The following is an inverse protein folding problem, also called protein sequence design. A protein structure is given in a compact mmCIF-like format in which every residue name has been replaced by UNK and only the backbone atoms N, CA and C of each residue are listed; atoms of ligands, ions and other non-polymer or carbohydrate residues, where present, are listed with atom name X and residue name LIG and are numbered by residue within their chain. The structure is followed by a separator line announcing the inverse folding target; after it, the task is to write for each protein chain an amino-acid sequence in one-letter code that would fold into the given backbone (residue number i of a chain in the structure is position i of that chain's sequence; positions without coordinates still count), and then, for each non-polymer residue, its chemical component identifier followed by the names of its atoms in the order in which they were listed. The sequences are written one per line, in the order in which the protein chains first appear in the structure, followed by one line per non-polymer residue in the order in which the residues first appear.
data_IF_628736373027
#
_entry.id   IF_628736373027
#
_cell.length_a   1.000
_cell.length_b   1.000
_cell.length_c   1.000
_cell.angle_alpha   90.00
_cell.angle_beta   90.00
_cell.angle_gamma   90.00
#
_symmetry.space_group_name_H-M   'P 1'
#
loop_
_entity.id
_entity.type
_entity.pdbx_description
1 polymer ?
#
# COMPACT_ATOMS: atom_id res chain seq x y z
N UNK A 1 -6.74 -7.78 20.34
CA UNK A 1 -7.68 -8.71 20.49
C UNK A 1 -7.32 -9.43 18.95
N UNK A 2 -7.04 -10.62 18.70
CA UNK A 2 -6.82 -12.03 18.30
C UNK A 2 -8.09 -12.24 17.86
N UNK A 3 -8.55 -11.70 16.61
CA UNK A 3 -9.95 -12.17 15.71
C UNK A 3 -9.38 -13.83 15.51
N UNK A 4 -9.86 -14.26 16.27
CA UNK A 4 -9.69 -16.55 15.85
C UNK A 4 -11.07 -16.63 15.14
N UNK A 5 -11.72 -16.03 14.25
CA UNK A 5 -13.25 -15.86 13.79
C UNK A 5 -12.94 -16.20 12.20
N UNK A 6 -12.04 -17.42 11.76
CA UNK A 6 -12.24 -18.21 10.77
C UNK A 6 -13.38 -18.99 10.99
N UNK A 7 -13.97 -19.43 9.80
CA UNK A 7 -15.05 -20.55 9.90
C UNK A 7 -14.74 -21.79 10.38
N UNK A 8 -15.88 -21.92 11.49
CA UNK A 8 -15.85 -23.61 12.11
C UNK A 8 -15.93 -24.40 10.87
N UNK A 9 -15.30 -25.60 11.38
CA UNK A 9 -15.40 -26.68 10.04
C UNK A 9 -15.24 -28.07 11.61
N UNK A 10 -16.53 -29.08 11.33
CA UNK A 10 -16.23 -30.07 12.20
C UNK A 10 -15.17 -30.88 12.33
N UNK A 11 -14.72 -31.16 11.02
CA UNK A 11 -13.80 -31.98 10.70
C UNK A 11 -12.38 -31.74 10.47
N UNK A 12 -12.10 -30.42 10.54
CA UNK A 12 -10.68 -29.76 10.47
C UNK A 12 -10.18 -29.26 12.06
N UNK A 13 -9.46 -29.51 11.90
CA UNK A 13 -8.88 -28.15 13.47
C UNK A 13 -8.57 -26.98 13.25
N UNK A 14 -9.81 -26.16 13.16
CA UNK A 14 -9.44 -24.81 12.90
C UNK A 14 -8.65 -23.77 13.88
N UNK A 15 -8.56 -24.33 14.91
CA UNK A 15 -7.90 -23.76 16.13
C UNK A 15 -6.47 -23.67 15.82
N UNK A 16 -6.08 -25.11 15.12
CA UNK A 16 -4.60 -24.88 14.66
C UNK A 16 -4.29 -24.43 13.34
N UNK A 17 -5.01 -23.99 12.91
CA UNK A 17 -4.88 -23.08 11.37
C UNK A 17 -4.80 -21.65 12.16
N UNK A 18 -5.94 -20.99 12.69
CA UNK A 18 -5.96 -19.86 13.15
C UNK A 18 -4.74 -19.36 14.11
N UNK A 19 -3.55 -20.27 15.15
CA UNK A 19 -2.77 -20.47 15.19
C UNK A 19 -1.43 -19.95 14.62
N UNK A 20 -1.44 -20.08 12.91
CA UNK A 20 -0.53 -19.80 11.77
C UNK A 20 0.01 -18.32 11.92
N UNK A 21 -1.15 -17.54 12.47
CA UNK A 21 -0.78 -16.17 12.42
C UNK A 21 -0.44 -15.31 13.85
N UNK A 22 -0.48 -16.27 15.11
CA UNK A 22 -0.07 -15.84 16.31
C UNK A 22 1.34 -14.99 16.44
N UNK A 23 1.38 -13.98 16.88
CA UNK A 23 1.55 -12.60 16.96
C UNK A 23 3.85 -13.28 17.47
N UNK A 24 4.16 -14.02 18.03
CA UNK A 24 4.28 -14.97 18.54
C UNK A 24 5.48 -15.83 17.75
N UNK A 25 4.80 -16.22 16.47
CA UNK A 25 4.81 -17.27 15.36
C UNK A 25 5.39 -16.10 13.81
N UNK A 26 5.36 -15.15 14.52
CA UNK A 26 5.47 -13.97 12.74
C UNK A 26 7.32 -13.44 12.85
N UNK A 27 7.81 -13.73 12.90
CA UNK A 27 9.09 -12.56 12.55
C UNK A 27 9.66 -11.53 11.59
N UNK A 28 8.66 -12.50 10.16
CA UNK A 28 8.38 -11.15 9.06
C UNK A 28 6.98 -11.61 8.41
N UNK A 29 6.90 -11.11 7.28
CA UNK A 29 5.68 -11.20 6.23
C UNK A 29 5.35 -12.25 6.04
N UNK A 30 6.51 -12.82 5.56
CA UNK A 30 6.09 -14.27 4.47
C UNK A 30 5.18 -15.27 4.41
N UNK A 31 4.94 -15.50 5.84
CA UNK A 31 3.46 -16.46 6.24
C UNK A 31 2.16 -15.70 5.45
N UNK A 32 2.10 -14.57 5.97
CA UNK A 32 1.05 -13.77 4.83
C UNK A 32 0.78 -14.02 3.74
N UNK A 33 1.60 -13.88 3.33
CA UNK A 33 2.05 -13.76 1.38
C UNK A 33 2.06 -15.01 1.01
N UNK A 34 2.44 -16.37 1.52
CA UNK A 34 2.62 -17.30 1.23
C UNK A 34 1.18 -17.92 1.60
N UNK A 35 0.39 -18.00 2.32
CA UNK A 35 -1.19 -17.99 2.61
C UNK A 35 -2.01 -17.42 1.48
N UNK A 36 -1.59 -16.09 1.31
CA UNK A 36 -2.92 -15.46 0.38
C UNK A 36 -2.13 -16.19 -0.92
N UNK A 37 -0.98 -16.19 -1.23
CA UNK A 37 -0.72 -16.61 -2.54
C UNK A 37 -1.18 -17.98 -3.00
N UNK A 38 -1.38 -19.37 -2.22
CA UNK A 38 -2.48 -20.47 -2.09
C UNK A 38 -3.55 -20.05 -2.28
N UNK A 39 -4.12 -19.46 -1.27
CA UNK A 39 -6.09 -19.22 -1.69
C UNK A 39 -6.22 -18.83 -2.41
N UNK A 40 -5.39 -17.70 -3.31
CA UNK A 40 -5.67 -17.36 -4.19
C UNK A 40 -5.52 -18.00 -5.58
N UNK A 41 -5.10 -18.83 -5.55
CA UNK A 41 -4.60 -19.81 -6.99
C UNK A 41 -4.91 -21.28 -6.81
N UNK A 42 -5.33 -21.68 -5.40
CA UNK A 42 -6.25 -23.02 -5.07
C UNK A 42 -7.46 -22.97 -6.09
N UNK A 43 -7.60 -24.41 -6.65
CA UNK A 43 -9.22 -24.44 -7.74
C UNK A 43 -9.21 -25.97 -7.20
N UNK A 44 -10.27 -26.95 -7.40
CA UNK A 44 -10.86 -27.80 -7.52
C UNK A 44 -9.66 -29.01 -8.43
N UNK A 45 -9.06 -28.51 -9.46
CA UNK A 45 -8.39 -29.24 -10.56
C UNK A 45 -6.98 -29.08 -10.02
N UNK A 46 -6.46 -28.04 -9.17
CA UNK A 46 -5.28 -27.54 -9.01
C UNK A 46 -4.88 -27.08 -7.23
N UNK A 47 -4.24 -28.52 -6.84
CA UNK A 47 -4.20 -28.41 -5.55
C UNK A 47 -2.69 -28.89 -4.97
N UNK A 48 -1.36 -29.16 -6.33
CA UNK A 48 -0.47 -28.96 -6.79
C UNK A 48 0.01 -27.41 -6.86
N UNK A 49 1.10 -27.31 -6.08
CA UNK A 49 1.85 -25.93 -6.32
C UNK A 49 3.48 -26.16 -6.73
N UNK A 50 4.09 -25.46 -7.15
CA UNK A 50 5.73 -25.14 -7.31
C UNK A 50 5.90 -23.91 -6.81
N UNK A 51 7.06 -24.21 -5.64
CA UNK A 51 7.44 -23.06 -4.50
C UNK A 51 7.63 -21.68 -5.69
N UNK A 52 7.96 -21.76 -7.14
CA UNK A 52 8.16 -20.65 -7.66
C UNK A 52 6.75 -20.14 -8.34
N UNK A 53 5.69 -20.98 -8.13
CA UNK A 53 4.27 -20.23 -8.89
C UNK A 53 3.70 -19.58 -6.92
N UNK A 54 4.52 -19.88 -5.93
CA UNK A 54 4.10 -19.39 -4.98
C UNK A 54 4.57 -18.24 -4.67
N UNK A 55 6.29 -17.98 -5.37
CA UNK A 55 6.97 -17.09 -4.99
C UNK A 55 6.69 -15.82 -5.63
N UNK A 56 5.98 -16.35 -7.07
CA UNK A 56 5.67 -15.11 -7.98
C UNK A 56 4.51 -14.48 -7.92
N UNK A 57 3.79 -15.15 -7.11
CA UNK A 57 2.34 -14.69 -6.59
C UNK A 57 2.57 -13.61 -5.45
N UNK A 58 3.66 -13.81 -4.41
CA UNK A 58 4.29 -13.01 -3.27
C UNK A 58 4.69 -12.10 -3.77
N UNK A 59 5.83 -11.91 -4.69
CA UNK A 59 5.92 -11.07 -5.53
C UNK A 59 5.13 -9.71 -5.77
N UNK A 60 4.22 -10.23 -6.97
CA UNK A 60 3.05 -9.72 -7.49
C UNK A 60 2.36 -9.05 -6.43
N UNK A 61 1.45 -9.38 -5.13
CA UNK A 61 1.02 -9.18 -4.07
C UNK A 61 1.77 -8.03 -3.56
N UNK A 62 2.86 -8.11 -3.20
CA UNK A 62 3.74 -6.70 -2.11
C UNK A 62 4.33 -6.08 -3.49
N UNK A 63 3.81 -5.64 -4.56
CA UNK A 63 4.44 -4.97 -5.45
C UNK A 63 3.83 -3.29 -5.44
N UNK A 64 2.75 -3.25 -4.85
CA UNK A 64 1.78 -2.11 -4.31
C UNK A 64 2.38 -1.47 -3.35
N UNK A 65 2.93 -2.30 -2.45
CA UNK A 65 2.82 -2.09 -0.90
C UNK A 65 4.20 -1.44 -1.33
N UNK A 66 5.05 -1.90 -1.96
CA UNK A 66 6.96 -1.42 -1.81
C UNK A 66 7.01 -0.36 -2.95
N UNK A 67 6.74 -0.72 -4.10
CA UNK A 67 6.75 0.23 -5.29
C UNK A 67 5.89 1.60 -5.18
N UNK A 68 5.11 1.46 -5.06
CA UNK A 68 3.98 2.59 -5.49
C UNK A 68 4.00 3.59 -3.27
N UNK A 69 3.52 2.63 -2.34
CA UNK A 69 3.52 2.73 -1.29
C UNK A 69 4.75 3.02 -0.30
N UNK A 70 5.77 2.66 -0.74
CA UNK A 70 6.95 2.54 -0.04
C UNK A 70 7.07 1.84 1.35
N UNK A 71 5.81 0.68 1.05
CA UNK A 71 6.01 0.45 2.65
C UNK A 71 7.33 -0.67 3.10
N UNK A 72 7.58 -0.79 4.29
CA UNK A 72 8.40 -1.44 4.71
C UNK A 72 7.89 -2.88 5.09
N UNK A 73 8.14 -4.37 4.72
CA UNK A 73 7.96 -5.29 4.82
C UNK A 73 8.50 -6.08 6.09
N UNK A 74 9.98 -5.63 6.49
CA UNK A 74 10.79 -6.30 7.67
C UNK A 74 11.05 -5.49 8.05
N UNK A 75 11.92 -5.54 9.51
CA UNK A 75 12.23 -4.85 10.66
C UNK A 75 13.21 -3.98 10.13
N UNK A 76 13.62 -2.72 11.35
CA UNK A 76 14.18 -1.90 10.45
C UNK A 76 15.70 -2.20 10.21
N UNK A 77 16.02 -3.25 11.13
CA UNK A 77 17.73 -3.25 10.96
C UNK A 77 17.94 -4.99 10.72
N UNK A 78 17.25 -5.03 9.50
CA UNK A 78 17.48 -6.25 8.77
C UNK A 78 16.81 -6.01 7.50
N UNK A 79 17.57 -6.83 5.93
CA UNK A 79 17.05 -6.75 5.11
C UNK A 79 15.52 -7.55 4.83
N UNK A 80 14.98 -7.32 4.18
CA UNK A 80 13.75 -8.47 3.88
C UNK A 80 13.73 -8.43 2.65
N UNK A 81 14.00 -9.96 1.84
CA UNK A 81 13.89 -10.78 0.88
C UNK A 81 12.70 -10.41 -0.09
N UNK A 82 11.62 -10.14 0.41
CA UNK A 82 10.33 -10.08 -0.44
C UNK A 82 10.77 -8.66 -0.59
N UNK A 83 10.77 -7.49 0.00
CA UNK A 83 11.38 -5.98 -0.16
C UNK A 83 11.97 -5.86 -1.25
N UNK A 84 13.20 -6.51 -1.13
CA UNK A 84 14.21 -6.41 -1.88
C UNK A 84 13.80 -6.89 -3.49
N UNK A 85 13.46 -8.01 -3.44
CA UNK A 85 13.77 -8.74 -4.92
C UNK A 85 12.56 -7.91 -5.17
N UNK A 86 11.24 -7.34 -4.85
CA UNK A 86 10.22 -6.34 -5.56
C UNK A 86 11.09 -5.15 -6.26
N UNK A 87 11.97 -4.65 -5.28
CA UNK A 87 12.88 -3.02 -5.68
C UNK A 87 13.83 -3.38 -6.58
N UNK A 88 14.52 -4.41 -6.15
CA UNK A 88 15.29 -5.01 -7.75
C UNK A 88 14.34 -5.24 -9.08
N UNK A 89 13.44 -5.62 -8.67
CA UNK A 89 12.92 -5.97 -10.10
C UNK A 89 12.12 -4.53 -10.67
N UNK A 90 11.55 -3.67 -9.85
CA UNK A 90 11.09 -2.29 -10.56
C UNK A 90 12.37 -1.73 -11.11
N UNK A 91 13.79 -1.40 -10.28
CA UNK A 91 15.09 -1.02 -10.67
C UNK A 91 15.26 -1.46 -12.10
N UNK A 92 15.22 -2.70 -12.60
CA UNK A 92 15.45 -3.43 -13.99
C UNK A 92 14.36 -3.50 -14.81
N UNK A 93 13.16 -3.37 -14.98
CA UNK A 93 12.19 -3.15 -15.43
C UNK A 93 11.33 -2.32 -16.13
N UNK A 94 10.41 -2.63 -16.98
CA UNK A 94 9.88 -0.86 -16.66
C UNK A 94 8.44 -1.17 -16.59
N UNK A 95 7.98 -2.08 -15.74
CA UNK A 95 6.73 -2.35 -15.07
C UNK A 95 6.45 -0.90 -14.01
N UNK A 96 5.70 -0.54 -14.41
CA UNK A 96 4.87 0.82 -13.59
C UNK A 96 4.59 -0.10 -11.86
N UNK A 97 4.97 1.09 -11.26
CA UNK A 97 4.31 0.82 -9.45
C UNK A 97 2.94 0.74 -9.74
N UNK A 98 2.10 0.84 -10.48
CA UNK A 98 0.63 0.43 -10.69
C UNK A 98 0.40 -0.31 -11.65
N UNK A 99 1.17 -1.41 -12.40
CA UNK A 99 0.77 -2.07 -13.41
C UNK A 99 -0.05 -3.11 -12.78
N UNK A 100 -0.99 -3.54 -14.27
CA UNK A 100 -2.06 -4.28 -13.87
C UNK A 100 -1.67 -5.98 -13.39
N UNK A 101 -2.27 -6.29 -12.38
CA UNK A 101 -2.12 -7.63 -11.94
C UNK A 101 -1.67 -8.89 -12.73
N UNK A 102 -1.30 -9.63 -12.32
CA UNK A 102 -0.54 -10.18 -13.83
C UNK A 102 0.59 -9.94 -14.53
N UNK A 103 1.55 -8.35 -14.32
CA UNK A 103 2.39 -8.27 -15.00
C UNK A 103 3.30 -8.19 -14.54
N UNK A 104 4.02 -8.26 -13.52
CA UNK A 104 4.87 -9.09 -12.55
C UNK A 104 5.27 -10.50 -12.49
N UNK A 105 4.17 -11.30 -12.41
CA UNK A 105 4.29 -12.87 -12.77
C UNK A 105 4.67 -13.03 -14.19
N UNK A 106 4.33 -12.35 -15.25
CA UNK A 106 4.53 -12.44 -16.35
C UNK A 106 6.05 -11.98 -16.82
N UNK A 107 6.74 -10.86 -16.24
CA UNK A 107 8.03 -10.94 -16.28
C UNK A 107 8.86 -11.98 -15.52
N UNK A 108 8.08 -12.36 -14.03
CA UNK A 108 9.27 -13.48 -13.82
C UNK A 108 9.27 -14.57 -14.21
N UNK A 109 7.90 -15.10 -15.18
CA UNK A 109 7.88 -16.42 -16.26
C UNK A 109 8.89 -16.56 -16.86
N UNK A 110 9.19 -14.93 -17.64
CA UNK A 110 10.06 -15.38 -18.59
C UNK A 110 11.40 -14.51 -18.42
N UNK A 111 11.91 -14.51 -17.30
CA UNK A 111 13.14 -13.92 -16.77
C UNK A 111 14.24 -14.93 -16.16
N UNK A 112 14.98 -14.83 -16.09
CA UNK A 112 16.05 -15.68 -15.97
C UNK A 112 17.07 -15.17 -15.05
N UNK A 113 17.21 -14.27 -14.21
CA UNK A 113 17.94 -13.30 -13.89
C UNK A 113 18.42 -13.71 -12.31
N UNK A 114 19.76 -14.31 -12.86
CA UNK A 114 20.13 -15.01 -11.82
C UNK A 114 20.25 -14.51 -9.94
N UNK A 115 20.02 -13.05 -9.77
CA UNK A 115 19.82 -12.76 -8.85
C UNK A 115 18.05 -12.75 -8.26
N UNK A 116 17.55 -12.93 -8.75
CA UNK A 116 15.89 -12.77 -8.69
C UNK A 116 15.61 -14.19 -8.06
N UNK A 117 16.58 -15.03 -8.85
CA UNK A 117 16.78 -16.58 -8.52
C UNK A 117 17.54 -16.50 -7.09
N UNK A 118 18.28 -15.68 -6.55
CA UNK A 118 19.11 -15.83 -5.29
C UNK A 118 18.07 -15.46 -4.27
N UNK A 119 17.19 -14.13 -4.37
CA UNK A 119 16.21 -13.98 -3.65
C UNK A 119 15.23 -15.12 -3.45
N UNK A 120 14.62 -15.45 -4.30
CA UNK A 120 13.91 -16.41 -4.33
C UNK A 120 14.36 -17.80 -3.23
N UNK A 121 15.52 -18.05 -3.13
CA UNK A 121 16.07 -19.04 -2.68
C UNK A 121 16.14 -18.89 -1.12
N UNK A 122 16.07 -17.54 -0.98
CA UNK A 122 16.59 -17.20 0.50
C UNK A 122 14.81 -16.77 0.80
N UNK A 123 13.50 -16.74 -0.18
CA UNK A 123 12.39 -16.69 1.01
C UNK A 123 12.22 -18.01 1.12
N UNK A 124 12.41 -19.51 0.16
CA UNK A 124 12.12 -20.70 0.64
C UNK A 124 12.88 -21.31 1.38
N UNK A 125 13.69 -20.89 1.96
CA UNK A 125 14.71 -21.79 3.20
C UNK A 125 13.82 -22.09 4.40
N UNK A 126 12.61 -21.14 4.57
CA UNK A 126 12.39 -21.40 5.68
C UNK A 126 10.22 -21.17 5.71
N UNK A 127 9.92 -20.41 4.94
CA UNK A 127 8.68 -20.10 4.74
C UNK A 127 7.70 -21.40 4.55
N UNK A 128 8.08 -21.89 3.88
CA UNK A 128 7.37 -23.01 3.33
C UNK A 128 6.83 -24.32 4.79
N UNK A 129 8.21 -24.23 5.50
CA UNK A 129 8.00 -25.57 6.39
C UNK A 129 7.62 -24.70 7.91
N UNK A 130 8.02 -23.33 7.92
CA UNK A 130 7.24 -22.38 9.40
C UNK A 130 5.88 -22.38 8.81
N UNK A 131 5.29 -21.91 8.07
CA UNK A 131 3.73 -22.17 7.53
C UNK A 131 2.77 -22.79 8.21
N UNK A 132 3.34 -24.05 8.08
CA UNK A 132 2.53 -24.78 9.07
C UNK A 132 3.25 -25.54 10.25
N UNK A 133 3.52 -24.50 11.05
CA UNK A 133 4.17 -24.84 12.05
C UNK A 133 3.48 -25.51 13.08
N UNK A 134 2.34 -24.60 13.50
CA UNK A 134 1.49 -25.17 14.73
C UNK A 134 0.59 -26.91 14.23
N UNK A 135 1.23 -27.38 12.89
CA UNK A 135 0.40 -28.73 13.25
C UNK A 135 1.21 -29.84 13.73
N UNK A 136 2.59 -28.81 14.04
CA UNK A 136 3.51 -30.38 14.25
C UNK A 136 4.49 -29.46 15.40
N UNK A 137 4.06 -29.31 16.67
CA UNK A 137 4.57 -28.80 17.46
C UNK A 137 6.26 -29.31 18.20
N UNK A 138 6.36 -30.72 17.83
CA UNK A 138 7.05 -31.26 18.46
C UNK A 138 8.32 -30.82 17.51
N UNK A 139 8.44 -30.78 16.13
CA UNK A 139 9.63 -30.69 15.23
C UNK A 139 10.04 -28.72 16.01
N UNK A 140 10.80 -29.29 15.96
CA UNK A 140 12.07 -27.65 16.46
C UNK A 140 12.78 -27.19 15.22
N UNK A 141 12.88 -26.03 15.09
CA UNK A 141 13.27 -25.48 13.47
C UNK A 141 12.92 -26.08 12.33
N UNK A 142 11.67 -25.86 11.96
CA UNK A 142 11.81 -26.76 10.75
C UNK A 142 12.41 -26.44 9.44
N UNK A 143 12.78 -26.88 8.46
CA UNK A 143 13.28 -26.67 7.30
C UNK A 143 13.15 -28.14 6.33
N UNK A 144 13.93 -28.35 5.29
CA UNK A 144 14.11 -28.36 4.38
C UNK A 144 14.78 -30.17 4.52
N UNK A 145 15.60 -30.45 5.73
CA UNK A 145 16.56 -31.38 6.26
C UNK A 145 15.43 -32.07 6.84
N UNK A 146 14.24 -31.66 7.72
CA UNK A 146 13.02 -32.58 8.20
C UNK A 146 11.54 -32.48 7.24
N UNK A 147 11.62 -32.78 6.14
CA UNK A 147 10.43 -32.99 5.52
C UNK A 147 9.99 -34.10 5.66
N UNK A 148 10.68 -35.02 5.72
CA UNK A 148 10.63 -36.56 5.43
C UNK A 148 9.81 -36.65 7.07
N UNK A 149 10.03 -36.24 8.42
CA UNK A 149 9.80 -35.78 8.94
C UNK A 149 8.42 -34.96 9.84
N UNK A 150 8.49 -34.36 8.77
CA UNK A 150 7.34 -33.27 8.70
C UNK A 150 5.90 -34.27 7.98
N UNK A 151 6.32 -34.65 6.87
CA UNK A 151 5.15 -35.42 6.19
C UNK A 151 4.92 -36.54 6.88
N UNK A 152 5.08 -37.03 8.05
CA UNK A 152 4.84 -38.33 8.97
C UNK A 152 3.63 -37.66 9.67
N UNK A 153 3.88 -36.56 9.94
CA UNK A 153 2.70 -35.65 10.49
C UNK A 153 1.13 -35.74 10.28
N UNK A 154 0.14 -36.53 10.58
CA UNK A 154 -1.20 -36.34 10.09
C UNK A 154 -1.59 -34.86 10.65
N UNK A 155 -2.55 -34.80 9.20
CA UNK A 155 -3.67 -33.29 9.32
C UNK A 155 -2.97 -32.00 8.94
N UNK A 156 -1.96 -32.70 8.46
CA UNK A 156 -1.30 -31.19 7.68
C UNK A 156 -1.93 -30.71 6.66
N UNK A 157 -1.48 -29.19 6.47
CA UNK A 157 -2.34 -27.78 5.53
C UNK A 157 -2.03 -28.94 4.50
N UNK A 158 -0.54 -28.53 4.03
CA UNK A 158 -0.06 -29.32 2.67
C UNK A 158 0.88 -29.93 3.18
N UNK A 159 1.12 -31.42 1.91
CA UNK A 159 2.13 -32.05 1.77
C UNK A 159 3.53 -31.67 1.25
N UNK A 160 4.94 -32.46 1.65
CA UNK A 160 5.97 -31.87 0.36
C UNK A 160 5.97 -33.11 -0.49
N UNK A 161 6.09 -32.55 -1.68
CA UNK A 161 5.53 -33.79 -2.47
C UNK A 161 7.47 -34.03 -3.58
N UNK A 162 7.90 -32.96 -4.29
CA UNK A 162 9.19 -32.79 -4.25
C UNK A 162 9.99 -32.29 -4.31
N UNK A 163 11.68 -31.98 -3.73
CA UNK A 163 12.60 -31.45 -3.32
C UNK A 163 13.49 -30.81 -4.31
N UNK A 164 13.02 -29.38 -4.95
CA UNK A 164 14.16 -29.41 -5.91
C UNK A 164 14.48 -27.81 -6.17
N UNK A 165 14.99 -27.43 -4.78
CA UNK A 165 15.17 -25.88 -4.72
C UNK A 165 13.63 -25.18 -5.30
N UNK A 166 13.60 -24.40 -5.93
CA UNK A 166 12.83 -23.33 -6.22
C UNK A 166 12.12 -24.16 -6.66
N UNK A 167 11.91 -24.93 -7.55
CA UNK A 167 11.07 -25.90 -8.06
C UNK A 167 10.14 -27.22 -7.36
N UNK A 168 10.42 -27.39 -6.33
CA UNK A 168 10.18 -27.95 -5.08
C UNK A 168 8.39 -27.72 -5.51
N UNK A 169 7.90 -28.88 -4.97
CA UNK A 169 6.47 -29.11 -5.05
C UNK A 169 5.44 -29.07 -3.76
N UNK A 170 4.53 -29.27 -3.20
CA UNK A 170 3.74 -29.53 -2.34
C UNK A 170 2.13 -29.60 -2.56
N UNK A 171 1.70 -30.69 -2.30
CA UNK A 171 0.46 -30.64 -2.53
C UNK A 171 -0.86 -30.09 -1.31
N UNK A 172 -1.73 -29.41 -1.19
CA UNK A 172 -2.81 -29.29 -0.16
C UNK A 172 -3.42 -30.69 -0.05
N UNK A 173 -3.41 -30.70 1.23
CA UNK A 173 -4.07 -32.46 1.80
C UNK A 173 -5.45 -31.87 1.70
N UNK A 174 -5.92 -33.33 0.66
CA UNK A 174 -7.84 -33.44 0.51
C UNK A 174 -8.45 -32.62 1.60
N UNK A 175 -8.24 -32.78 2.68
CA UNK A 175 -9.22 -32.63 3.75
C UNK A 175 -9.29 -30.86 4.13
N UNK A 176 -8.30 -30.29 3.86
CA UNK A 176 -8.62 -28.56 3.45
C UNK A 176 -9.26 -28.31 2.56
N UNK A 177 -8.77 -29.12 0.87
CA UNK A 177 -9.29 -28.92 0.09
C UNK A 177 -10.34 -27.90 -0.31
N UNK A 178 -11.54 -28.32 0.26
CA UNK A 178 -12.97 -28.07 0.13
C UNK A 178 -13.47 -26.66 1.34
N UNK A 179 -12.53 -26.41 2.57
CA UNK A 179 -13.02 -25.71 3.53
C UNK A 179 -11.89 -24.47 2.82
N UNK A 180 -11.20 -24.61 2.08
CA UNK A 180 -10.54 -23.43 1.70
C UNK A 180 -11.01 -22.47 0.70
N UNK A 181 -11.44 -23.40 -0.44
CA UNK A 181 -11.97 -23.06 -2.12
C UNK A 181 -13.19 -22.08 -1.15
N UNK A 182 -14.25 -23.04 -0.18
CA UNK A 182 -15.50 -22.58 -0.07
C UNK A 182 -15.45 -21.55 0.83
N UNK A 183 -14.25 -21.05 1.74
CA UNK A 183 -14.24 -20.05 2.69
C UNK A 183 -13.27 -19.01 2.20
N UNK A 184 -12.35 -19.07 0.78
CA UNK A 184 -11.65 -18.05 0.64
C UNK A 184 -11.44 -16.76 0.45
N UNK A 185 -13.03 -15.74 -0.05
CA UNK A 185 -12.92 -14.57 0.50
C UNK A 185 -12.71 -13.85 2.27
N UNK A 186 -13.26 -14.99 3.16
CA UNK A 186 -13.27 -15.12 4.69
C UNK A 186 -11.87 -14.99 5.16
N UNK A 187 -11.26 -16.36 4.55
CA UNK A 187 -10.06 -16.90 4.82
C UNK A 187 -8.66 -15.33 4.54
N UNK A 188 -8.96 -15.08 3.08
CA UNK A 188 -7.71 -13.47 2.39
C UNK A 188 -8.17 -12.55 3.27
N UNK A 189 -9.42 -11.80 3.73
CA UNK A 189 -9.69 -11.11 4.50
C UNK A 189 -9.18 -11.21 5.83
N UNK A 190 -9.35 -12.71 6.51
CA UNK A 190 -8.21 -12.78 7.87
C UNK A 190 -6.63 -12.76 7.13
N UNK A 191 -6.46 -12.96 6.46
CA UNK A 191 -4.54 -12.77 5.95
C UNK A 191 -4.87 -11.53 5.91
N UNK A 192 -5.60 -10.66 5.28
CA UNK A 192 -5.14 -9.72 5.06
C UNK A 192 -5.19 -8.28 5.82
N UNK A 193 -6.09 -8.75 7.07
CA UNK A 193 -5.92 -8.29 8.47
C UNK A 193 -5.05 -8.07 9.23
N UNK A 194 -4.81 -9.36 9.58
CA UNK A 194 -3.22 -9.73 10.22
C UNK A 194 -2.06 -9.38 9.74
N UNK A 195 -2.10 -9.38 8.03
CA UNK A 195 -0.88 -8.49 7.80
C UNK A 195 -1.02 -7.02 8.09
N UNK A 196 -2.34 -6.23 7.85
CA UNK A 196 -2.52 -5.02 8.06
C UNK A 196 -1.86 -4.55 9.39
N UNK A 197 -2.44 -4.93 10.48
CA UNK A 197 -1.59 -5.10 12.02
C UNK A 197 -0.02 -4.84 12.05
N UNK A 198 0.34 -6.21 11.46
CA UNK A 198 2.02 -6.18 11.03
C UNK A 198 2.74 -5.23 10.53
N UNK A 199 1.99 -5.12 9.30
CA UNK A 199 2.99 -3.77 9.07
C UNK A 199 2.58 -2.35 9.41
N UNK A 200 1.62 -2.31 10.53
CA UNK A 200 1.72 -1.30 11.38
C UNK A 200 2.35 -0.80 12.01
N UNK A 201 3.20 -1.95 13.13
CA UNK A 201 4.19 -2.10 13.39
C UNK A 201 5.55 -1.42 13.05
N UNK A 202 5.72 -2.30 11.51
CA UNK A 202 6.72 -2.18 10.51
C UNK A 202 6.91 -0.33 10.37
N UNK A 203 5.59 0.36 9.93
CA UNK A 203 5.69 1.41 9.28
C UNK A 203 4.82 2.85 10.73
N UNK A 204 4.98 3.03 11.87
CA UNK A 204 4.31 3.12 12.38
C UNK A 204 3.80 4.91 12.21
N UNK A 205 4.69 5.62 11.69
CA UNK A 205 4.63 6.64 10.81
C UNK A 205 3.58 7.11 9.40
N UNK A 206 3.48 6.14 9.12
CA UNK A 206 2.44 5.74 7.47
C UNK A 206 0.89 5.54 7.89
N UNK A 207 0.44 6.49 8.03
CA UNK A 207 -0.74 6.58 8.01
C UNK A 207 -1.94 5.54 6.62
N UNK A 208 -2.91 5.68 7.33
CA UNK A 208 -3.44 4.61 6.15
C UNK A 208 -3.09 3.02 5.67
N UNK A 209 -2.62 2.34 6.12
CA UNK A 209 -1.78 1.28 5.91
C UNK A 209 -3.10 0.69 5.45
N UNK A 210 -4.00 0.41 5.97
CA UNK A 210 -5.40 -0.60 5.10
C UNK A 210 -5.80 -0.34 3.65
N UNK A 211 -5.47 1.32 3.39
CA UNK A 211 -5.22 1.37 1.81
C UNK A 211 -4.67 1.41 0.82
N UNK A 212 -3.22 0.48 1.80
CA UNK A 212 -2.29 0.57 1.41
C UNK A 212 -2.01 -1.27 0.44
N UNK A 213 -2.59 -1.70 1.17
CA UNK A 213 -2.12 -3.25 1.15
C UNK A 213 -2.93 -3.95 -0.08
N UNK A 214 -3.58 -3.13 -0.63
CA UNK A 214 -4.20 -3.28 -2.11
C UNK A 214 -4.38 -2.10 -3.18
N UNK A 215 -4.41 -2.60 -4.53
CA UNK A 215 -4.20 -1.51 -5.83
C UNK A 215 -5.10 0.01 -5.33
N UNK A 216 -4.95 0.70 -4.98
CA UNK A 216 -5.47 2.01 -4.61
C UNK A 216 -6.97 2.42 -5.96
N UNK A 217 -8.02 2.90 -5.54
CA UNK A 217 -8.56 2.61 -6.09
C UNK A 217 -8.91 4.29 -7.04
N UNK A 218 -9.41 4.23 -7.96
CA UNK A 218 -9.63 5.51 -8.38
C UNK A 218 -10.15 7.03 -7.86
N UNK A 219 -9.53 7.45 -7.55
CA UNK A 219 -9.94 8.64 -6.63
C UNK A 219 -10.86 9.76 -7.71
N UNK A 220 -12.49 10.22 -6.98
CA UNK A 220 -12.81 11.19 -7.65
C UNK A 220 -12.66 12.80 -6.91
N UNK A 221 -11.69 13.56 -7.97
CA UNK A 221 -11.31 14.90 -7.29
C UNK A 221 -12.42 16.03 -8.53
N UNK A 222 -13.47 15.39 -8.80
CA UNK A 222 -14.58 16.60 -9.63
C UNK A 222 -14.74 17.71 -8.74
N UNK A 223 -15.05 17.43 -7.49
CA UNK A 223 -15.22 18.56 -6.49
C UNK A 223 -14.32 19.62 -6.66
N UNK A 224 -13.02 19.32 -6.52
CA UNK A 224 -11.83 19.92 -6.17
C UNK A 224 -11.74 21.05 -7.39
N UNK A 225 -11.81 20.06 -8.65
CA UNK A 225 -11.61 20.54 -10.15
C UNK A 225 -12.43 21.76 -10.26
N UNK A 226 -13.91 21.28 -10.22
CA UNK A 226 -14.95 22.46 -10.13
C UNK A 226 -14.79 23.16 -9.46
N UNK A 227 -14.27 23.24 -8.38
CA UNK A 227 -13.98 24.55 -7.57
C UNK A 227 -13.15 25.33 -7.71
N UNK A 228 -11.96 24.81 -8.15
CA UNK A 228 -10.43 25.47 -8.70
C UNK A 228 -10.99 26.41 -10.29
N UNK A 229 -11.53 25.33 -10.86
CA UNK A 229 -11.82 26.04 -12.18
C UNK A 229 -12.91 27.56 -12.10
N UNK A 230 -13.71 27.58 -10.98
CA UNK A 230 -14.72 29.11 -10.56
C UNK A 230 -14.11 29.98 -10.31
N UNK A 231 -12.66 29.14 -9.71
CA UNK A 231 -11.87 30.54 -9.26
C UNK A 231 -10.88 30.85 -9.89
N UNK A 232 -10.29 30.05 -10.65
CA UNK A 232 -9.72 30.56 -12.57
C UNK A 232 -10.50 31.42 -13.02
N UNK A 233 -11.79 30.76 -13.53
CA UNK A 233 -12.21 32.11 -14.24
C UNK A 233 -12.79 32.92 -13.64
N UNK A 234 -13.05 33.94 -12.31
CA UNK A 234 -12.98 34.90 -11.71
C UNK A 234 -11.92 35.52 -11.54
N UNK A 235 -10.58 34.82 -11.37
CA UNK A 235 -9.16 35.51 -11.60
C UNK A 235 -8.15 34.93 -12.27
N UNK A 236 -8.38 35.18 -13.38
CA UNK A 236 -7.68 34.64 -14.89
C UNK A 236 -6.15 34.69 -14.62
N UNK A 237 -5.38 35.81 -13.27
CA UNK A 237 -4.26 35.70 -13.50
C UNK A 237 -3.75 34.36 -12.08
N UNK A 238 -4.34 33.85 -11.59
CA UNK A 238 -4.15 32.62 -11.14
C UNK A 238 -3.38 31.66 -12.12
N UNK A 239 -1.19 31.39 -11.21
CA UNK A 239 -1.04 30.71 -11.77
C UNK A 239 -1.09 29.07 -10.56
N UNK A 240 -0.28 28.07 -11.47
CA UNK A 240 0.06 27.24 -10.27
C UNK A 240 1.10 27.22 -9.90
N UNK A 241 1.49 26.09 -8.58
CA UNK A 241 2.07 27.21 -7.43
C UNK A 241 4.13 26.52 -7.92
N UNK A 242 4.20 25.17 -8.42
CA UNK A 242 5.30 25.05 -8.72
C UNK A 242 6.25 25.73 -9.66
N UNK A 243 5.43 25.63 -10.91
CA UNK A 243 6.41 26.60 -12.29
C UNK A 243 5.52 27.72 -12.70
N UNK A 244 4.70 28.29 -11.63
CA UNK A 244 4.13 29.64 -11.87
C UNK A 244 3.60 29.73 -13.18
N UNK A 245 3.06 28.38 -13.97
CA UNK A 245 2.21 28.56 -15.70
C UNK A 245 0.72 29.23 -14.94
N UNK A 246 0.19 29.82 -16.11
CA UNK A 246 -0.81 30.37 -16.22
C UNK A 246 -1.70 28.78 -16.03
N UNK A 247 -2.70 29.04 -15.14
CA UNK A 247 -4.32 27.93 -15.82
C UNK A 247 -5.08 28.89 -16.25
N UNK A 248 -4.83 29.94 -16.96
CA UNK A 248 -6.56 30.48 -17.62
C UNK A 248 -6.25 29.63 -19.15
N UNK A 249 -7.19 29.41 -19.33
CA UNK A 249 -7.72 28.22 -20.54
C UNK A 249 -7.46 26.97 -20.89
N UNK A 250 -6.74 26.92 -19.51
CA UNK A 250 -5.58 25.13 -19.70
C UNK A 250 -7.14 24.21 -18.79
N UNK A 251 -6.49 22.98 -19.49
CA UNK A 251 -7.22 21.88 -18.53
C UNK A 251 -6.68 21.13 -17.63
N UNK A 252 -7.37 21.62 -16.20
CA UNK A 252 -6.04 21.76 -14.69
C UNK A 252 -6.60 20.15 -14.18
N UNK A 253 -5.62 19.80 -13.67
CA UNK A 253 -5.76 18.77 -12.66
C UNK A 253 -5.78 19.21 -11.23
N UNK A 254 -5.82 18.39 -10.28
CA UNK A 254 -5.91 18.39 -9.28
C UNK A 254 -4.17 17.49 -8.72
N UNK A 255 -3.53 18.64 -8.26
CA UNK A 255 -2.34 17.69 -7.30
C UNK A 255 -2.43 18.00 -5.73
N UNK A 256 -1.77 16.93 -5.21
CA UNK A 256 -1.46 16.87 -3.86
C UNK A 256 -0.23 17.27 -3.60
N UNK A 257 -0.23 18.27 -2.55
CA UNK A 257 1.13 18.88 -2.41
C UNK A 257 2.33 17.66 -1.29
N UNK A 258 1.81 17.34 -0.31
CA UNK A 258 2.35 16.12 0.12
C UNK A 258 1.69 14.57 -0.53
N UNK A 259 2.38 13.70 -1.40
CA UNK A 259 2.00 13.03 -2.19
C UNK A 259 0.85 12.13 -1.72
N UNK A 260 -0.39 11.55 -2.08
CA UNK A 260 -1.30 10.57 -1.76
C UNK A 260 -0.82 9.41 -1.67
N UNK A 261 0.13 8.98 -2.36
CA UNK A 261 0.94 7.51 -1.86
C UNK A 261 0.85 7.61 -0.33
N UNK A 262 1.79 8.72 0.30
CA UNK A 262 2.23 8.59 1.53
C UNK A 262 0.73 8.78 2.40
N UNK A 263 -0.10 9.97 2.42
CA UNK A 263 -1.19 10.02 2.68
C UNK A 263 -2.91 9.04 2.83
N UNK A 264 -2.68 8.85 1.37
CA UNK A 264 -3.85 7.77 1.09
C UNK A 264 -5.20 8.40 1.61
N UNK A 265 -5.45 9.77 2.00
CA UNK A 265 -6.70 10.03 1.37
C UNK A 265 -6.42 12.18 0.56
N UNK A 266 -7.90 12.14 0.61
CA UNK A 266 -7.78 13.70 0.21
C UNK A 266 -8.21 14.59 0.90
N UNK A 267 -7.08 15.80 1.56
CA UNK A 267 -7.49 16.71 2.44
C UNK A 267 -7.36 18.01 1.60
N UNK A 268 -8.53 18.64 1.69
CA UNK A 268 -8.03 19.69 0.74
C UNK A 268 -7.28 20.88 1.35
N UNK A 269 -6.51 20.92 2.36
CA UNK A 269 -5.08 21.65 2.72
C UNK A 269 -3.86 21.29 1.97
N UNK A 270 -3.96 20.03 1.59
CA UNK A 270 -3.21 19.41 0.57
C UNK A 270 -3.38 19.41 -0.93
N UNK A 271 -4.46 19.79 -1.18
CA UNK A 271 -4.78 20.21 -2.83
C UNK A 271 -4.51 21.06 -3.19
N UNK A 272 -4.17 21.52 -5.00
CA UNK A 272 -4.21 22.83 -5.84
C UNK A 272 -4.16 21.91 -6.74
N UNK A 273 -4.88 22.95 -7.51
CA UNK A 273 -4.64 23.55 -9.31
C UNK A 273 -3.19 23.26 -9.59
N UNK A 274 -3.36 22.50 -10.80
CA UNK A 274 -1.97 22.78 -11.64
C UNK A 274 -2.43 22.15 -13.00
N UNK A 275 -1.82 22.24 -13.80
CA UNK A 275 -1.73 21.25 -15.18
C UNK A 275 -1.10 19.67 -15.26
N UNK A 276 -2.28 19.02 -15.92
CA UNK A 276 -1.78 17.25 -16.16
C UNK A 276 -0.15 17.36 -16.46
N UNK A 277 0.21 18.14 -17.36
CA UNK A 277 1.77 18.07 -17.67
C UNK A 277 2.76 17.96 -15.88
N UNK A 278 2.79 19.28 -15.48
CA UNK A 278 3.34 19.38 -14.13
C UNK A 278 2.87 18.11 -13.15
N UNK A 279 1.95 18.24 -13.01
CA UNK A 279 1.22 16.89 -12.19
C UNK A 279 1.78 15.43 -12.37
N UNK A 280 2.46 15.24 -13.63
CA UNK A 280 2.45 13.72 -14.01
C UNK A 280 4.08 13.88 -13.99
N UNK A 281 4.85 15.17 -14.26
CA UNK A 281 6.58 15.36 -14.09
C UNK A 281 6.61 15.53 -12.43
N UNK A 282 5.81 16.06 -11.42
CA UNK A 282 6.27 15.78 -10.09
C UNK A 282 5.76 14.42 -9.80
N UNK A 283 5.13 13.72 -10.00
CA UNK A 283 4.53 12.22 -10.02
C UNK A 283 3.89 12.29 -7.82
N UNK A 284 4.98 11.26 -7.76
CA UNK A 284 4.47 11.14 -6.32
C UNK A 284 5.79 11.67 -5.32
N UNK A 285 6.63 12.76 -5.88
CA UNK A 285 7.73 13.74 -4.94
C UNK A 285 7.24 14.83 -4.35
N UNK A 286 8.08 14.73 -3.30
CA UNK A 286 7.92 16.04 -2.51
C UNK A 286 8.20 17.10 -3.66
N UNK A 287 7.52 18.34 -2.60
CA UNK A 287 7.23 19.74 -3.74
C UNK A 287 8.74 20.10 -2.92
N UNK A 288 9.30 21.57 -3.06
CA UNK A 288 10.09 22.54 -2.04
C UNK A 288 9.09 23.12 -0.80
N UNK A 289 9.74 22.58 -0.10
CA UNK A 289 9.06 23.37 1.39
C UNK A 289 8.75 24.74 1.96
N UNK A 290 9.93 25.07 1.14
CA UNK A 290 9.78 26.20 1.63
C UNK A 290 9.09 27.13 0.00
N UNK A 291 9.74 27.30 -0.63
CA UNK A 291 9.05 28.17 -2.12
C UNK A 291 7.64 27.67 -2.72
N UNK A 292 7.39 26.14 -2.70
CA UNK A 292 6.20 25.65 -3.26
C UNK A 292 5.35 25.94 -1.98
N UNK A 293 5.81 25.69 -0.73
CA UNK A 293 4.66 25.72 0.29
C UNK A 293 4.34 27.41 0.32
N UNK A 294 5.02 28.42 0.30
CA UNK A 294 4.58 29.93 -0.03
C UNK A 294 3.19 30.09 -0.65
N UNK A 295 3.64 29.71 -1.89
CA UNK A 295 2.15 29.92 -3.28
C UNK A 295 1.62 29.49 -2.81
N UNK A 296 1.67 28.11 -2.33
CA UNK A 296 0.38 27.33 -1.65
C UNK A 296 -0.27 27.90 -0.89
N UNK A 297 0.30 28.31 0.07
CA UNK A 297 -0.18 29.21 1.64
C UNK A 297 -1.27 30.55 0.81
N UNK A 298 -0.61 31.42 0.00
CA UNK A 298 -0.85 32.57 -0.55
C UNK A 298 -2.34 32.26 -1.37
N UNK A 299 -2.16 30.94 -2.99
CA UNK A 299 -3.20 30.46 -3.08
C UNK A 299 -4.19 30.08 -2.25
N UNK A 300 -4.05 29.18 -1.76
CA UNK A 300 -5.77 28.98 -0.88
C UNK A 300 -6.02 29.73 -0.07
N UNK A 301 -5.34 30.42 0.69
CA UNK A 301 -5.78 31.52 1.59
C UNK A 301 -6.66 32.77 0.35
N UNK A 302 -6.21 33.06 -0.82
CA UNK A 302 -7.06 33.67 -2.07
C UNK A 302 -7.71 33.13 -2.30
N UNK A 303 -7.70 31.52 -2.36
CA UNK A 303 -9.20 31.17 -2.32
C UNK A 303 -10.41 30.98 -1.08
N UNK A 304 -9.74 31.16 -0.30
CA UNK A 304 -10.38 30.86 0.68
C UNK A 304 -11.67 32.59 0.98
N UNK A 305 -10.09 33.38 0.60
CA UNK A 305 -11.10 35.19 0.27
C UNK A 305 -12.41 34.86 -0.24
N UNK A 306 -12.09 34.36 -1.26
CA UNK A 306 -12.96 34.99 -2.41
C UNK A 306 -14.71 34.12 -2.05
N UNK A 307 -14.25 33.19 -0.87
CA UNK A 307 -15.50 32.65 -0.38
C UNK A 307 -16.63 33.64 0.18
N UNK A 308 -15.73 35.03 0.56
CA UNK A 308 -16.52 36.06 1.19
C UNK A 308 -17.16 37.28 0.05
N UNK A 309 -16.50 36.83 -0.75
CA UNK A 309 -17.12 38.11 -2.40
C UNK A 309 -18.20 36.83 -2.88
N UNK A 310 -17.84 36.18 -3.30
CA UNK A 310 -18.66 35.53 -4.28
C UNK A 310 -19.34 34.33 -3.74
N UNK A 311 -20.75 33.90 -4.18
CA UNK A 311 -21.78 33.33 -3.28
C UNK A 311 -21.46 31.73 -3.81
N UNK A 312 -21.07 31.63 -5.53
CA UNK A 312 -20.75 30.58 -5.90
C UNK A 312 -19.33 29.43 -5.69
N UNK A 313 -18.43 30.25 -5.04
CA UNK A 313 -17.22 30.21 -4.78
C UNK A 313 -17.39 29.53 -3.11
N UNK A 314 -18.21 30.34 -2.51
CA UNK A 314 -18.22 29.88 -1.00
C UNK A 314 -19.49 28.40 -1.14
N UNK A 315 -20.31 28.41 -1.92
CA UNK A 315 -21.00 26.88 -1.92
C UNK A 315 -20.26 26.02 -3.18
N UNK A 316 -19.34 25.77 -3.94
CA UNK A 316 -18.41 25.11 -3.68
C UNK A 316 -17.50 24.87 -3.06
N UNK A 317 -16.85 25.74 -2.48
CA UNK A 317 -15.84 25.69 -1.00
C UNK A 317 -16.82 24.60 -0.29
N UNK A 318 -17.86 24.89 0.44
CA UNK A 318 -18.05 24.03 1.51
C UNK A 318 -18.75 22.52 1.08
N UNK A 319 -18.82 22.48 -0.01
CA UNK A 319 -19.00 20.62 -0.54
C UNK A 319 -17.49 20.57 -0.32
N UNK A 320 -16.74 21.34 -1.12
CA UNK A 320 -15.12 20.65 -0.83
C UNK A 320 -14.96 20.27 0.90
N UNK A 321 -15.04 21.16 1.58
CA UNK A 321 -14.96 21.24 2.52
C UNK A 321 -15.50 20.05 3.59
N UNK A 322 -16.82 19.69 3.20
CA UNK A 322 -17.55 18.64 3.83
C UNK A 322 -17.32 17.19 3.19
N UNK A 323 -16.39 17.25 2.40
CA UNK A 323 -16.18 15.77 1.61
C UNK A 323 -14.51 15.65 2.17
N UNK A 324 -13.59 16.47 2.06
CA UNK A 324 -12.32 16.68 2.34
C UNK A 324 -11.58 17.53 3.40
N UNK A 325 -12.29 17.63 4.83
CA UNK A 325 -11.59 18.06 5.95
C UNK A 325 -12.38 17.41 6.94
N UNK A 326 -11.71 16.39 7.35
CA UNK A 326 -11.87 15.06 8.35
C UNK A 326 -11.75 15.73 9.84
N UNK A 327 -10.81 16.85 10.11
CA UNK A 327 -10.54 17.24 11.20
C UNK A 327 -11.40 18.42 12.05
N UNK A 328 -11.95 18.74 12.62
CA UNK A 328 -12.55 19.55 13.17
C UNK A 328 -11.80 20.65 13.30
N UNK A 329 -10.64 20.31 14.12
CA UNK A 329 -9.62 21.09 14.50
C UNK A 329 -8.89 21.98 13.53
N UNK A 330 -8.49 20.85 12.16
CA UNK A 330 -8.19 21.86 10.80
C UNK A 330 -9.09 22.93 10.28
N UNK A 331 -10.33 22.14 10.17
CA UNK A 331 -11.24 22.78 9.78
C UNK A 331 -11.34 24.45 10.48
N UNK A 332 -11.58 24.08 11.83
CA UNK A 332 -11.46 25.51 12.49
C UNK A 332 -10.03 26.66 13.19
N UNK A 333 -9.69 25.75 12.22
CA UNK A 333 -8.16 26.14 12.48
C UNK A 333 -8.31 27.39 10.98
N UNK A 334 -7.97 26.51 10.08
CA UNK A 334 -7.51 27.08 8.76
C UNK A 334 -8.56 27.57 7.93
N UNK A 335 -9.94 27.06 8.20
CA UNK A 335 -10.70 27.62 7.25
C UNK A 335 -11.67 28.82 7.87
N UNK A 336 -11.40 29.57 8.56
CA UNK A 336 -11.78 30.77 9.25
C UNK A 336 -12.21 32.19 8.06
N UNK A 337 -13.04 32.62 8.02
CA UNK A 337 -13.88 33.23 6.77
C UNK A 337 -13.25 34.91 7.08
N UNK A 338 -12.51 35.27 8.08
CA UNK A 338 -11.65 36.74 8.28
C UNK A 338 -9.89 36.62 8.90
N UNK A 339 -9.59 35.10 8.33
CA UNK A 339 -7.97 34.66 8.70
C UNK A 339 -7.04 36.08 7.96
N UNK A 340 -6.20 36.20 8.29
CA UNK A 340 -5.09 36.77 7.33
C UNK A 340 -4.10 36.13 7.14
N UNK A 341 -3.81 36.52 6.00
CA UNK A 341 -2.03 35.64 5.13
C UNK A 341 -1.38 35.21 6.28
N UNK A 342 -0.85 35.72 7.33
CA UNK A 342 0.05 35.15 7.95
C UNK A 342 -0.24 33.82 8.73
N UNK A 343 -1.55 34.29 9.69
CA UNK A 343 -2.12 33.17 10.32
C UNK A 343 -2.56 32.26 9.73
N UNK A 344 -3.03 32.27 8.39
CA UNK A 344 -3.18 30.69 7.64
C UNK A 344 -1.87 30.52 6.89
N UNK A 345 -1.03 30.71 7.15
CA UNK A 345 0.18 30.51 6.47
C UNK A 345 0.86 29.40 7.86
N UNK A 346 1.01 30.20 8.61
CA UNK A 346 1.39 29.27 10.04
C UNK A 346 0.51 28.19 10.51
N UNK A 347 -0.47 28.28 10.31
CA UNK A 347 -1.43 26.77 10.76
C UNK A 347 -1.53 25.96 9.80
N UNK A 348 -1.06 26.49 8.43
CA UNK A 348 -1.33 25.53 7.33
C UNK A 348 0.30 24.66 7.38
N UNK A 349 1.23 25.35 7.66
CA UNK A 349 2.34 25.18 7.83
C UNK A 349 2.89 23.73 8.95
N UNK A 350 2.31 24.34 10.40
CA UNK A 350 1.70 23.68 11.26
C UNK A 350 1.06 22.21 10.92
N UNK A 351 0.31 21.92 9.99
CA UNK A 351 -0.13 20.92 9.51
C UNK A 351 0.85 20.28 8.55
N UNK A 352 1.29 21.01 7.43
CA UNK A 352 1.85 20.20 6.13
C UNK A 352 3.09 19.72 7.01
N UNK A 353 4.44 20.50 7.64
CA UNK A 353 5.14 20.09 7.55
C UNK A 353 5.55 18.98 8.75
N UNK A 354 4.62 18.43 9.63
CA UNK A 354 5.23 16.89 10.25
C UNK A 354 4.92 15.58 9.61
N UNK A 355 3.76 15.99 8.35
CA UNK A 355 3.41 15.09 7.28
C UNK A 355 4.84 15.03 6.07
N UNK A 356 5.40 15.91 5.84
CA UNK A 356 5.81 16.22 4.67
C UNK A 356 7.36 15.58 5.34
N UNK A 357 7.77 15.89 6.62
CA UNK A 357 8.82 15.26 6.83
C UNK A 357 8.70 13.88 7.49
N UNK A 358 7.79 13.29 7.51
CA UNK A 358 7.69 12.12 8.40
C UNK A 358 7.41 11.04 6.45
N UNK A 359 6.55 12.00 5.28
CA UNK A 359 6.90 11.08 4.24
C UNK A 359 8.44 11.12 3.88
N UNK A 360 9.34 12.28 4.18
CA UNK A 360 10.76 12.02 3.66
C UNK A 360 11.40 11.15 4.44
N UNK A 361 11.25 10.87 5.62
CA UNK A 361 11.35 9.63 6.40
C UNK A 361 11.43 8.43 6.00
N UNK A 362 9.76 8.29 5.30
CA UNK A 362 9.41 7.16 4.41
C UNK A 362 10.16 6.74 3.05
N UNK A 363 10.98 7.84 2.48
CA UNK A 363 11.54 7.61 1.50
C UNK A 363 11.13 8.23 0.17
N UNK A 364 10.15 9.29 0.26
CA UNK A 364 9.61 10.52 -0.74
C UNK A 364 10.73 10.90 -0.81
N UNK A 365 11.25 11.29 -1.95
CA UNK A 365 12.09 12.38 -2.44
C UNK A 365 11.66 14.02 -2.75
N UNK A 366 12.97 14.35 -3.14
CA UNK A 366 12.29 15.78 -3.06
C UNK A 366 12.28 15.96 -5.01
N UNK A 367 11.38 16.92 -5.63
CA UNK A 367 11.22 16.84 -6.96
C UNK A 367 12.44 18.23 -7.36
N UNK A 368 13.18 17.58 -7.91
CA UNK A 368 14.05 18.45 -8.87
C UNK A 368 13.49 18.80 -9.71
N UNK A 369 13.00 20.31 -10.05
CA UNK A 369 12.30 21.11 -11.11
C UNK A 369 13.65 21.08 -12.49
#
# INVERSE_FOLDING_TARGET
MIITGIPFDEKLNIGVLSKVFERKRISNCYKYFWFQAILENIVEDKVVFTYDEILNQMIEDAWYMVTEFKLRLGPCNTTDNLEEVVKYIHSKSNISSTAKRGSVIQYLKENTDPQIKKYKKCLIENVPYCMQSPFYSSIKNPGQSKVYKINEQAHLLYYFVALEGIFSKFEINEEWVDYLIRNRTILLEWVRYNLIGYLQDRNPNVPGIVEKVQKPEKRDLRRECDYWKTIIEIDPKIKEIYQKVSLKDKSISIDHFVPWQYLSHDELWNLSPTTKNINSMKGNQLPNLYEDFERLAELQHKALMMCNDYEIVRHKFKICLDYHVNSTEIRNSLYQPDIDLPSYRERLYNVIQPVYDSAKMGGFTEWIK
#
